data_IF_327279879259
#
_entry.id   IF_327279879259
#
_cell.length_a   1.000
_cell.length_b   1.000
_cell.length_c   1.000
_cell.angle_alpha   90.00
_cell.angle_beta   90.00
_cell.angle_gamma   90.00
#
_symmetry.space_group_name_H-M   'P 1'
#
loop_
_entity.id
_entity.type
_entity.pdbx_description
1 polymer ?
#
# COMPACT_ATOMS: atom_id res chain seq x y z
N UNK A 1 -4.06 -5.93 -21.46
CA UNK A 1 -3.28 -5.39 -21.03
C UNK A 1 -2.91 -5.42 -20.79
N UNK A 2 -2.51 -5.08 -21.81
CA UNK A 2 -1.71 -4.70 -21.02
C UNK A 2 -1.59 -4.55 -20.02
N UNK A 3 -1.36 -4.66 -20.17
CA UNK A 3 -0.90 -4.61 -18.85
C UNK A 3 -1.17 -3.72 -18.38
N UNK A 4 -1.41 -3.78 -18.73
CA UNK A 4 -1.79 -2.41 -18.20
C UNK A 4 -1.49 -2.62 -17.18
N UNK A 5 -0.67 -1.53 -16.27
CA UNK A 5 -0.68 -0.47 -15.16
C UNK A 5 -1.88 0.44 -15.05
N UNK A 6 -2.92 -0.44 -13.52
CA UNK A 6 -4.05 0.31 -13.69
C UNK A 6 -3.37 0.92 -11.97
N UNK A 7 -4.02 1.97 -11.96
CA UNK A 7 -3.97 2.73 -10.38
C UNK A 7 -5.01 2.30 -9.61
N UNK A 8 -4.70 1.36 -8.25
CA UNK A 8 -5.76 0.61 -7.73
C UNK A 8 -5.53 1.53 -6.46
N UNK A 9 -6.96 2.05 -6.08
CA UNK A 9 -6.64 2.79 -4.44
C UNK A 9 -7.76 1.76 -3.70
N UNK A 10 -6.48 1.81 -2.26
CA UNK A 10 -7.15 0.68 -1.20
C UNK A 10 -7.67 1.55 -0.10
N UNK A 11 -8.02 0.92 1.15
CA UNK A 11 -8.92 2.21 2.17
C UNK A 11 -8.57 0.90 2.93
N UNK A 12 -7.53 1.03 4.52
CA UNK A 12 -6.78 0.17 4.76
C UNK A 12 -6.92 0.51 6.53
N UNK A 13 -7.11 -0.51 7.02
CA UNK A 13 -6.94 -0.45 8.31
C UNK A 13 -5.74 0.15 8.79
N UNK A 14 -5.30 0.70 9.96
CA UNK A 14 -3.85 0.74 10.54
C UNK A 14 -3.43 -0.70 10.41
N UNK A 15 -3.79 -1.57 11.23
CA UNK A 15 -3.10 -2.56 11.61
C UNK A 15 -2.78 -3.62 10.60
N UNK A 16 -3.27 -3.38 9.01
CA UNK A 16 -3.11 -4.02 7.84
C UNK A 16 -1.69 -3.24 7.11
N UNK A 17 -1.63 -1.90 7.37
CA UNK A 17 -1.12 -1.27 6.26
C UNK A 17 0.45 -1.78 6.09
N UNK A 18 1.12 -2.35 6.39
CA UNK A 18 2.32 -2.50 6.23
C UNK A 18 2.19 -4.26 5.26
N UNK A 19 1.28 -4.74 5.83
CA UNK A 19 0.70 -5.51 5.43
C UNK A 19 0.40 -5.47 3.71
N UNK A 20 -0.41 -4.75 3.57
CA UNK A 20 -1.19 -4.46 2.33
C UNK A 20 0.44 -3.86 1.51
N UNK A 21 1.34 -2.90 1.66
CA UNK A 21 1.88 -2.47 1.32
C UNK A 21 3.22 -3.25 0.77
N UNK A 22 2.96 -4.44 1.72
CA UNK A 22 4.32 -5.64 1.19
C UNK A 22 3.86 -6.20 0.40
N UNK A 23 2.57 -6.82 0.61
CA UNK A 23 1.73 -7.70 -0.39
C UNK A 23 1.91 -6.75 -1.86
N UNK A 24 1.45 -5.30 -1.75
CA UNK A 24 1.62 -4.60 -3.18
C UNK A 24 2.81 -4.60 -3.84
N UNK A 25 3.87 -4.44 -3.15
CA UNK A 25 5.12 -4.72 -4.16
C UNK A 25 5.72 -6.02 -4.35
N UNK A 26 5.42 -7.11 -3.33
CA UNK A 26 5.11 -8.19 -3.76
C UNK A 26 4.65 -8.60 -5.36
N UNK A 27 3.82 -8.08 -5.21
CA UNK A 27 2.67 -8.57 -6.74
C UNK A 27 2.75 -7.62 -7.91
N UNK A 28 4.17 -7.00 -7.81
CA UNK A 28 4.51 -6.03 -8.90
C UNK A 28 4.21 -4.98 -8.85
N UNK A 29 4.02 -4.15 -7.96
CA UNK A 29 3.51 -2.64 -8.12
C UNK A 29 4.74 -1.95 -8.79
N UNK A 30 4.79 -1.02 -9.26
CA UNK A 30 5.69 -0.20 -9.73
C UNK A 30 5.83 0.80 -8.86
N UNK A 31 5.01 2.22 -8.60
CA UNK A 31 4.83 2.47 -7.46
C UNK A 31 3.91 3.07 -6.70
N UNK A 32 3.94 3.87 -5.90
CA UNK A 32 2.66 3.66 -4.43
C UNK A 32 3.00 5.34 -4.23
N UNK A 33 1.57 5.19 -3.46
CA UNK A 33 1.70 6.48 -2.61
C UNK A 33 1.02 5.73 -1.75
N UNK A 34 1.18 6.35 -0.39
CA UNK A 34 0.53 6.14 1.06
C UNK A 34 -0.22 7.58 1.50
N UNK A 35 -1.21 8.02 1.33
CA UNK A 35 -1.81 9.35 1.30
C UNK A 35 -1.33 10.11 0.85
N UNK A 36 -0.89 11.34 0.65
CA UNK A 36 -0.56 11.78 0.04
C UNK A 36 0.96 12.09 -0.36
N UNK A 37 1.68 11.15 0.03
CA UNK A 37 2.94 10.59 -0.22
C UNK A 37 3.48 9.49 -1.22
N UNK A 38 4.46 9.63 -1.77
CA UNK A 38 4.92 9.23 -2.71
C UNK A 38 6.00 7.95 -1.83
N UNK A 39 6.15 6.39 -1.87
CA UNK A 39 7.08 5.75 -1.13
C UNK A 39 7.54 5.20 -2.19
N UNK A 40 8.27 4.61 -1.85
CA UNK A 40 9.89 3.42 -2.37
C UNK A 40 9.77 2.40 -1.33
N UNK A 41 10.32 1.27 -1.73
CA UNK A 41 9.94 -0.09 -1.66
C UNK A 41 10.81 -0.35 -0.47
N UNK A 42 11.70 0.81 -0.06
CA UNK A 42 12.49 0.68 1.36
C UNK A 42 11.89 2.09 2.02
N UNK A 43 10.89 2.91 2.29
CA UNK A 43 10.25 3.32 2.59
C UNK A 43 9.74 3.42 3.94
N UNK A 44 10.65 3.93 5.28
CA UNK A 44 10.04 3.81 6.35
C UNK A 44 8.29 3.84 6.51
N UNK A 45 7.29 2.94 6.66
CA UNK A 45 6.13 2.87 7.18
C UNK A 45 5.86 2.51 8.92
N UNK A 46 5.77 2.97 9.91
CA UNK A 46 5.43 3.34 10.99
C UNK A 46 4.24 3.28 11.51
N UNK A 47 3.66 2.20 12.41
CA UNK A 47 2.28 2.41 12.84
C UNK A 47 2.44 2.12 14.17
N UNK A 48 1.66 3.05 14.96
CA UNK A 48 2.07 3.75 16.24
C UNK A 48 0.47 4.20 16.59
N UNK A 49 -0.08 2.97 18.00
CA UNK A 49 -1.40 3.71 18.18
C UNK A 49 -2.24 3.32 16.90
N UNK A 50 -2.88 4.93 16.69
CA UNK A 50 -4.32 4.73 15.28
C UNK A 50 -3.09 6.10 14.94
N UNK A 51 -1.71 5.90 14.91
CA UNK A 51 -1.09 6.79 14.14
C UNK A 51 -0.28 6.22 12.65
N UNK A 52 -0.33 7.01 11.85
CA UNK A 52 0.85 6.46 10.75
C UNK A 52 1.63 7.73 10.69
N UNK A 53 3.02 6.83 10.79
CA UNK A 53 4.15 7.93 10.66
C UNK A 53 4.58 7.56 9.35
N UNK A 54 5.07 8.47 8.17
CA UNK A 54 5.12 8.32 7.23
C UNK A 54 6.20 9.32 6.65
N UNK A 55 7.71 9.09 6.65
CA UNK A 55 8.64 10.28 6.03
C UNK A 55 8.66 11.33 6.58
N UNK A 56 8.51 11.13 7.99
CA UNK A 56 8.58 11.97 9.64
C UNK A 56 7.05 13.17 9.69
N UNK A 57 6.14 12.56 8.61
CA UNK A 57 5.26 13.72 8.96
C UNK A 57 3.92 11.91 9.62
N UNK A 58 2.88 12.62 9.97
CA UNK A 58 1.82 11.63 11.33
C UNK A 58 0.49 12.02 10.02
N UNK A 59 0.08 10.74 10.14
CA UNK A 59 -1.46 10.75 9.24
C UNK A 59 -2.35 9.58 10.40
N UNK A 60 -3.84 10.32 10.54
CA UNK A 60 -4.94 9.38 11.51
C UNK A 60 -5.38 9.15 10.46
N UNK A 61 -6.38 8.35 10.33
CA UNK A 61 -7.51 7.24 9.57
C UNK A 61 -8.21 7.98 8.86
N UNK A 62 -8.90 8.41 7.95
CA UNK A 62 -8.56 6.67 7.10
C UNK A 62 -7.56 6.66 6.36
N UNK A 63 -6.59 5.62 6.58
CA UNK A 63 -5.32 5.29 5.44
C UNK A 63 -5.69 5.25 4.40
N UNK A 64 -5.15 5.75 3.08
CA UNK A 64 -5.18 5.25 1.69
C UNK A 64 -3.96 4.67 1.10
N UNK A 65 -3.99 3.97 0.25
CA UNK A 65 -3.25 3.46 -0.50
C UNK A 65 -3.25 3.32 -1.87
N UNK A 66 -2.51 4.10 -2.81
CA UNK A 66 -2.50 3.48 -4.16
C UNK A 66 -1.60 3.39 -4.58
N UNK A 67 -1.83 2.21 -5.56
CA UNK A 67 -0.53 1.63 -6.34
C UNK A 67 -0.76 1.42 -7.89
N UNK A 68 0.45 1.48 -8.19
CA UNK A 68 0.44 1.42 -10.21
C UNK A 68 1.13 -0.45 -10.25
N UNK A 69 0.45 -0.63 -11.37
CA UNK A 69 0.89 -2.09 -11.40
C UNK A 69 -0.01 -3.09 -11.59
N UNK A 70 0.31 -4.63 -11.88
CA UNK A 70 -0.50 -5.55 -12.84
C UNK A 70 -1.47 -5.69 -11.69
N UNK A 71 -2.77 -5.31 -12.10
CA UNK A 71 -4.01 -5.81 -11.02
C UNK A 71 -3.91 -6.94 -10.56
N UNK A 72 -4.57 -8.21 -11.24
CA UNK A 72 -4.13 -8.90 -11.12
C UNK A 72 -3.22 -9.87 -10.07
N UNK A 73 -2.40 -9.73 -10.58
CA UNK A 73 -1.17 -10.01 -9.80
C UNK A 73 -0.95 -9.43 -7.94
N UNK A 74 -1.35 -8.23 -8.21
CA UNK A 74 -1.14 -7.39 -6.77
C UNK A 74 -2.80 -7.80 -6.07
N UNK A 75 -3.74 -8.22 -6.89
CA UNK A 75 -4.89 -8.59 -5.89
C UNK A 75 -4.35 -9.99 -5.54
N UNK A 76 -3.60 -10.87 -6.13
CA UNK A 76 -3.41 -12.23 -5.48
C UNK A 76 -2.28 -11.69 -4.30
N UNK A 77 -1.13 -11.19 -4.69
CA UNK A 77 -0.14 -10.77 -3.34
C UNK A 77 -1.34 -10.55 -2.10
N UNK A 78 -2.41 -9.48 -2.50
CA UNK A 78 -3.07 -9.41 -1.08
C UNK A 78 -3.71 -10.83 -0.55
N UNK A 79 -4.74 -11.01 -1.29
CA UNK A 79 -5.45 -12.76 -0.87
C UNK A 79 -4.30 -13.54 -0.23
N UNK A 80 -3.30 -12.89 -0.98
CA UNK A 80 -2.04 -14.41 0.06
C UNK A 80 -1.36 -14.50 1.27
N UNK A 81 -1.74 -12.56 1.38
CA UNK A 81 -0.96 -12.19 2.70
C UNK A 81 -1.98 -11.86 4.07
N UNK A 82 -3.23 -12.20 3.88
CA UNK A 82 -4.40 -12.75 5.10
C UNK A 82 -4.04 -11.28 5.54
N UNK A 83 -4.49 -9.99 4.77
CA UNK A 83 -4.26 -8.74 5.05
C UNK A 83 -5.74 -7.96 4.39
N UNK A 84 -6.71 -8.81 3.90
CA UNK A 84 -7.92 -8.81 3.70
C UNK A 84 -8.93 -9.34 4.05
#
# INVERSE_FOLDING_TARGET
SGSAANINDYVVHQEDVEAVVNALWAGGAESMMIMDQRVLFNSAVICQGNVLLLQGKKYSPPFTVSAIGPTDAMIRALDDSNAV
#
